data_IF_111520387776
#
_entry.id   IF_111520387776
#
_cell.length_a   1.000
_cell.length_b   1.000
_cell.length_c   1.000
_cell.angle_alpha   90.00
_cell.angle_beta   90.00
_cell.angle_gamma   90.00
#
_symmetry.space_group_name_H-M   'P 1'
#
loop_
_entity.id
_entity.type
_entity.pdbx_description
1 polymer ?
#
# COMPACT_ATOMS: atom_id res chain seq x y z
N UNK A 1 13.78 -1.77 22.74
CA UNK A 1 15.14 -2.24 22.26
C UNK A 1 15.30 -1.97 20.94
N UNK A 2 16.85 -1.48 21.25
CA UNK A 2 17.82 -0.96 20.50
C UNK A 2 19.23 -1.34 20.81
N UNK A 3 20.07 -0.06 20.47
CA UNK A 3 20.11 1.08 19.71
C UNK A 3 20.04 0.61 18.05
N UNK A 4 20.51 -0.29 17.49
CA UNK A 4 20.49 -0.35 16.53
C UNK A 4 20.12 -2.09 16.11
N UNK A 5 19.97 -2.09 14.69
CA UNK A 5 19.46 -3.72 13.88
C UNK A 5 20.92 -4.54 13.91
N UNK A 6 20.22 -5.55 13.58
CA UNK A 6 21.33 -6.81 13.63
C UNK A 6 22.19 -6.95 14.96
N UNK A 7 23.63 -7.32 14.28
CA UNK A 7 24.39 -7.92 15.07
C UNK A 7 24.58 -6.63 16.64
N UNK A 8 24.49 -5.30 16.40
CA UNK A 8 24.11 -4.59 16.98
C UNK A 8 22.91 -4.51 17.70
N UNK A 9 22.29 -4.77 17.76
CA UNK A 9 20.46 -4.89 18.10
C UNK A 9 20.23 -5.83 19.27
N UNK A 10 18.82 -6.19 19.44
CA UNK A 10 18.54 -6.59 20.23
C UNK A 10 18.28 -6.20 21.96
N UNK A 11 19.18 -5.24 22.32
CA UNK A 11 18.83 -5.03 23.65
C UNK A 11 17.87 -4.46 24.38
N UNK A 12 17.60 -4.62 25.55
CA UNK A 12 16.36 -4.00 26.31
C UNK A 12 16.88 -2.68 26.65
N UNK A 13 16.73 -1.16 26.04
CA UNK A 13 17.00 -0.27 26.89
C UNK A 13 16.34 0.49 28.11
N UNK A 14 15.34 -0.20 27.63
CA UNK A 14 14.04 0.43 29.05
C UNK A 14 13.27 -0.71 29.54
N UNK A 15 12.76 -0.69 30.39
CA UNK A 15 11.86 -1.60 31.31
C UNK A 15 10.55 -1.36 32.37
N UNK A 16 9.50 -0.88 31.90
CA UNK A 16 9.17 0.40 33.33
C UNK A 16 7.91 0.83 32.28
N UNK A 17 6.97 1.84 32.85
CA UNK A 17 5.92 2.72 32.97
C UNK A 17 6.48 3.39 31.61
N UNK A 18 5.73 3.52 30.97
CA UNK A 18 6.01 4.38 29.27
C UNK A 18 6.63 6.23 29.67
N UNK A 19 6.21 6.51 30.59
CA UNK A 19 6.66 7.55 31.02
C UNK A 19 8.08 7.67 31.45
N UNK A 20 8.88 6.68 32.20
CA UNK A 20 10.28 6.96 32.14
C UNK A 20 10.78 6.97 31.25
N UNK A 21 10.15 6.32 30.08
CA UNK A 21 11.42 6.41 28.47
C UNK A 21 11.61 7.70 28.40
N UNK A 22 11.29 8.72 28.80
CA UNK A 22 11.20 10.16 28.50
C UNK A 22 13.02 10.23 28.84
N UNK A 23 13.57 9.72 29.92
CA UNK A 23 14.83 10.09 30.20
C UNK A 23 15.53 9.03 29.73
N UNK A 24 15.27 8.33 28.94
CA UNK A 24 16.59 7.50 27.92
C UNK A 24 16.47 7.61 26.74
N UNK A 25 18.16 8.47 26.54
CA UNK A 25 18.26 9.14 25.63
C UNK A 25 18.44 8.14 24.15
N UNK A 26 19.11 6.86 24.73
CA UNK A 26 19.37 6.04 23.54
C UNK A 26 17.77 5.34 23.01
N UNK A 27 17.11 5.62 23.26
CA UNK A 27 15.83 4.98 23.03
C UNK A 27 15.24 6.16 21.20
N UNK A 28 15.49 5.43 20.22
CA UNK A 28 14.58 6.14 19.42
C UNK A 28 13.31 6.39 19.40
N UNK A 29 12.46 5.99 20.09
CA UNK A 29 11.28 5.55 20.28
C UNK A 29 10.79 6.70 21.25
N UNK A 30 11.64 7.31 22.19
CA UNK A 30 11.81 7.91 23.08
C UNK A 30 11.32 9.54 22.38
N UNK A 31 11.93 9.51 21.17
CA UNK A 31 11.57 10.64 19.84
C UNK A 31 10.16 10.98 19.65
N UNK A 32 9.75 10.02 19.00
CA UNK A 32 8.53 10.31 18.54
C UNK A 32 7.62 9.89 19.38
N UNK A 33 7.32 9.48 20.65
CA UNK A 33 6.44 9.34 21.97
C UNK A 33 6.62 10.65 22.74
N UNK A 34 7.83 10.95 22.32
CA UNK A 34 7.77 12.62 23.39
C UNK A 34 8.23 13.67 22.82
N UNK A 35 8.49 13.72 21.33
CA UNK A 35 8.80 14.85 20.67
C UNK A 35 7.26 15.92 20.49
N UNK A 36 7.52 17.09 20.75
CA UNK A 36 5.76 17.36 20.00
C UNK A 36 5.65 18.04 18.91
N UNK A 37 4.53 17.76 18.64
CA UNK A 37 4.27 17.57 16.87
C UNK A 37 4.78 18.85 16.01
N UNK A 38 5.60 18.31 15.38
CA UNK A 38 6.36 19.68 14.12
C UNK A 38 4.39 20.08 13.67
N UNK A 39 4.81 21.22 13.44
CA UNK A 39 3.52 21.70 12.72
C UNK A 39 4.04 21.18 11.23
N UNK A 40 2.77 20.39 10.66
CA UNK A 40 2.44 19.81 8.94
C UNK A 40 2.66 21.40 8.61
N UNK A 41 3.59 21.42 7.53
CA UNK A 41 3.35 22.66 6.53
C UNK A 41 1.81 22.61 5.94
N UNK A 42 1.23 23.94 6.26
CA UNK A 42 0.13 23.53 5.88
C UNK A 42 -0.27 24.21 4.01
N UNK A 43 0.63 23.74 3.52
CA UNK A 43 0.94 23.74 2.02
C UNK A 43 -0.10 22.66 1.64
N UNK A 44 -1.00 22.28 1.57
CA UNK A 44 -2.10 21.17 0.87
C UNK A 44 -2.10 21.36 -0.36
N UNK A 45 -2.00 20.08 -0.99
CA UNK A 45 -2.06 20.41 -2.79
C UNK A 45 -3.80 20.28 -2.77
N UNK A 46 -3.71 21.06 -3.52
CA UNK A 46 -5.36 21.18 -4.15
C UNK A 46 -5.60 20.20 -4.98
N UNK A 47 -7.04 19.12 -4.90
CA UNK A 47 -7.40 18.34 -5.66
C UNK A 47 -7.29 18.88 -7.70
N UNK A 48 -6.46 18.33 -7.95
CA UNK A 48 -6.91 18.59 -9.58
C UNK A 48 -8.62 17.72 -10.55
N UNK A 49 -8.96 17.29 -9.64
CA UNK A 49 -10.09 16.61 -9.82
C UNK A 49 -10.48 15.43 -8.66
N UNK A 50 -11.35 14.84 -9.14
CA UNK A 50 -12.15 13.92 -8.53
C UNK A 50 -12.41 12.36 -9.19
N UNK A 51 -12.01 11.37 -8.98
CA UNK A 51 -12.50 10.00 -8.94
C UNK A 51 -14.24 9.84 -7.97
N UNK A 52 -15.07 9.94 -8.72
CA UNK A 52 -16.44 9.36 -8.04
C UNK A 52 -16.41 7.87 -8.40
N UNK A 53 -16.58 7.03 -7.12
CA UNK A 53 -17.30 6.13 -6.83
C UNK A 53 -18.61 6.03 -6.53
N UNK A 54 -19.78 4.96 -6.91
CA UNK A 54 -20.95 5.00 -6.38
C UNK A 54 -21.60 3.49 -6.04
N UNK A 55 -22.40 3.66 -5.24
CA UNK A 55 -23.17 2.14 -4.79
C UNK A 55 -22.27 1.11 -4.75
N UNK A 56 -20.67 1.10 -3.94
CA UNK A 56 -19.71 0.20 -3.90
C UNK A 56 -20.09 -0.78 -2.77
N UNK A 57 -20.67 -2.03 -3.47
CA UNK A 57 -21.45 -3.36 -2.45
C UNK A 57 -19.34 -4.27 -2.76
N UNK A 58 -19.09 -4.99 -1.33
CA UNK A 58 -18.06 -5.62 -1.81
C UNK A 58 -17.80 -6.25 -0.30
N UNK A 59 -17.68 -7.09 0.43
CA UNK A 59 -17.37 -7.70 2.00
C UNK A 59 -18.71 -6.91 2.72
N UNK A 60 -17.92 -6.12 3.45
CA UNK A 60 -18.67 -4.94 4.43
C UNK A 60 -19.01 -4.15 3.66
N UNK A 61 -18.87 -3.58 2.85
CA UNK A 61 -18.97 -2.38 1.83
C UNK A 61 -20.64 -2.42 1.77
N UNK A 62 -21.94 -1.80 1.88
CA UNK A 62 -23.09 -1.81 1.38
C UNK A 62 -23.60 -0.61 0.95
N UNK A 63 -23.11 -0.64 -0.27
CA UNK A 63 -23.36 0.54 -1.46
C UNK A 63 -22.97 1.93 -0.75
N UNK A 64 -21.73 1.99 -0.95
CA UNK A 64 -20.78 3.09 -0.15
C UNK A 64 -20.98 3.99 -1.49
N UNK A 65 -20.71 5.27 -1.16
CA UNK A 65 -20.09 6.49 -2.44
C UNK A 65 -19.42 7.03 -1.67
N UNK A 66 -18.41 7.31 -2.54
CA UNK A 66 -17.29 8.01 -2.33
C UNK A 66 -16.14 8.60 -3.23
N UNK A 67 -15.54 9.75 -2.84
CA UNK A 67 -15.02 10.77 -4.02
C UNK A 67 -13.61 10.65 -2.92
N UNK A 68 -12.36 10.41 -4.55
CA UNK A 68 -11.28 10.12 -3.89
C UNK A 68 -10.86 11.69 -4.87
N UNK A 69 -10.05 12.37 -4.40
CA UNK A 69 -9.19 13.58 -4.91
C UNK A 69 -7.58 13.20 -6.01
N UNK A 70 -8.19 13.76 -7.24
CA UNK A 70 -6.93 13.57 -8.14
C UNK A 70 -5.51 14.31 -7.79
N UNK A 71 -4.61 14.01 -8.38
CA UNK A 71 -3.46 14.88 -7.75
C UNK A 71 -2.59 14.99 -7.12
N UNK A 72 -3.60 14.13 -5.54
CA UNK A 72 -3.27 14.34 -4.52
C UNK A 72 -2.77 12.74 -3.95
N UNK A 73 -1.78 13.26 -2.70
CA UNK A 73 -1.79 11.68 -2.05
C UNK A 73 -2.81 11.47 -0.82
N UNK A 74 -3.32 10.58 -0.84
CA UNK A 74 -4.23 10.06 -0.39
C UNK A 74 -4.16 9.12 0.53
N UNK A 75 -4.57 9.11 1.74
CA UNK A 75 -4.64 8.24 3.42
C UNK A 75 -6.01 8.04 3.47
N UNK A 76 -6.32 6.87 3.44
CA UNK A 76 -7.23 5.97 3.94
C UNK A 76 -7.74 5.39 5.24
N UNK A 77 -7.88 5.85 6.47
CA UNK A 77 -7.48 5.54 7.66
C UNK A 77 -9.16 4.54 8.03
N UNK A 78 -8.60 4.25 9.61
CA UNK A 78 -9.99 3.99 10.02
C UNK A 78 -9.48 2.35 11.25
N UNK A 79 -10.52 1.64 11.71
CA UNK A 79 -10.32 0.96 12.46
C UNK A 79 -9.92 -0.31 11.38
N UNK A 80 -9.38 -1.68 12.37
CA UNK A 80 -9.30 -2.97 11.76
C UNK A 80 -11.10 -3.18 11.52
N UNK A 81 -10.48 -4.09 10.05
CA UNK A 81 -12.05 -4.25 9.63
C UNK A 81 -13.12 -3.61 9.10
N UNK A 82 -12.82 -2.02 9.33
CA UNK A 82 -13.56 -1.17 8.48
C UNK A 82 -14.17 -1.01 6.85
N UNK A 83 -13.38 -2.10 6.59
CA UNK A 83 -13.67 -2.18 4.71
C UNK A 83 -12.28 -1.40 4.31
N UNK A 84 -11.22 -0.69 4.80
CA UNK A 84 -10.53 0.47 4.15
C UNK A 84 -9.85 -0.93 2.62
N UNK A 85 -9.07 -1.71 2.99
CA UNK A 85 -8.70 -3.04 1.81
C UNK A 85 -10.04 -3.29 0.63
N UNK A 86 -11.18 -3.61 1.13
CA UNK A 86 -12.38 -4.02 0.46
C UNK A 86 -12.43 -3.04 -0.40
N UNK A 87 -12.85 -1.28 -0.12
CA UNK A 87 -12.79 -0.07 -0.63
C UNK A 87 -11.21 -0.09 -1.66
N UNK A 88 -9.88 -0.22 -0.89
CA UNK A 88 -9.07 0.42 -1.70
C UNK A 88 -8.48 -0.60 -2.98
N UNK A 89 -7.65 -1.53 -2.00
CA UNK A 89 -7.29 -2.60 -2.40
C UNK A 89 -8.10 -3.88 -3.06
N UNK A 90 -9.35 -3.74 -3.49
CA UNK A 90 -10.37 -4.67 -3.37
C UNK A 90 -11.15 -3.80 -5.01
N UNK A 91 -12.27 -3.07 -4.45
CA UNK A 91 -13.45 -2.19 -5.17
C UNK A 91 -12.60 -1.28 -6.23
N UNK A 92 -11.96 -0.48 -5.88
CA UNK A 92 -11.12 1.12 -6.59
C UNK A 92 -10.22 0.32 -7.81
N UNK A 93 -9.65 -0.97 -7.44
CA UNK A 93 -8.97 -1.24 -8.22
C UNK A 93 -9.74 -2.44 -9.22
N UNK A 94 -10.48 -3.02 -9.01
CA UNK A 94 -11.49 -3.68 -9.89
C UNK A 94 -12.04 -2.29 -11.04
N UNK A 95 -12.06 -1.63 -10.15
CA UNK A 95 -13.43 -1.04 -11.01
C UNK A 95 -13.05 0.29 -12.01
N UNK A 96 -11.58 0.96 -11.18
CA UNK A 96 -10.99 1.24 -12.42
C UNK A 96 -9.99 0.51 -13.67
N UNK A 97 -9.54 -0.48 -12.80
CA UNK A 97 -8.86 -1.65 -14.26
C UNK A 97 -9.98 -1.91 -15.10
N UNK A 98 -11.30 -2.56 -14.81
CA UNK A 98 -12.16 -2.43 -15.73
C UNK A 98 -12.34 -1.67 -16.66
N UNK A 99 -12.48 -0.15 -16.19
CA UNK A 99 -12.70 1.17 -17.08
C UNK A 99 -11.73 1.96 -17.50
N UNK A 100 -10.57 1.32 -17.52
CA UNK A 100 -9.10 1.34 -18.00
C UNK A 100 -9.19 0.18 -19.39
N UNK A 101 -10.13 -0.64 -19.38
CA UNK A 101 -9.82 -1.86 -20.51
C UNK A 101 -8.84 -3.35 -19.74
N UNK A 102 -8.25 -3.03 -19.06
CA UNK A 102 -7.60 -3.93 -18.20
C UNK A 102 -7.98 -4.86 -17.58
N UNK A 103 -8.06 -5.98 -17.73
CA UNK A 103 -8.36 -7.07 -16.76
C UNK A 103 -6.98 -6.59 -15.50
N UNK A 104 -7.36 -6.47 -14.35
CA UNK A 104 -6.48 -6.74 -13.39
C UNK A 104 -6.06 -8.09 -13.06
N UNK A 105 -4.80 -8.16 -13.86
CA UNK A 105 -3.60 -9.50 -14.13
C UNK A 105 -3.16 -9.10 -12.38
N UNK A 106 -3.27 -9.90 -11.55
CA UNK A 106 -3.00 -10.09 -10.72
C UNK A 106 -1.47 -10.81 -11.22
N UNK A 107 -0.06 -10.67 -11.01
CA UNK A 107 0.96 -11.36 -11.90
C UNK A 107 1.45 -12.32 -11.22
N UNK A 108 0.51 -12.75 -9.57
CA UNK A 108 0.60 -13.88 -8.86
C UNK A 108 -0.17 -15.05 -9.28
N UNK A 109 0.19 -16.30 -9.67
CA UNK A 109 -0.28 -17.38 -10.15
C UNK A 109 -1.52 -17.65 -8.99
N UNK A 110 -2.70 -18.02 -8.98
CA UNK A 110 -4.29 -17.65 -8.07
C UNK A 110 -3.60 -19.15 -6.65
N UNK A 111 -3.15 -18.36 -6.14
CA UNK A 111 -3.23 -19.70 -5.12
C UNK A 111 -4.57 -20.41 -5.00
N UNK A 112 -4.22 -21.55 -4.79
CA UNK A 112 -5.96 -22.43 -4.84
C UNK A 112 -6.29 -22.47 -3.58
N UNK A 113 -6.35 -21.15 -2.58
CA UNK A 113 -7.15 -20.88 -1.58
C UNK A 113 -7.52 -19.37 -2.16
N UNK A 114 -7.40 -18.45 -2.64
CA UNK A 114 -8.27 -17.24 -2.96
C UNK A 114 -9.62 -17.92 -3.36
N UNK A 115 -10.67 -17.34 -2.74
CA UNK A 115 -11.79 -17.18 -3.24
C UNK A 115 -12.23 -16.78 -4.15
N UNK A 116 -12.82 -17.59 -5.02
CA UNK A 116 -13.51 -16.84 -6.16
C UNK A 116 -13.72 -15.59 -6.30
N UNK A 117 -13.24 -14.89 -7.37
CA UNK A 117 -13.41 -13.53 -7.87
C UNK A 117 -14.68 -12.75 -7.83
N UNK A 118 -14.98 -12.31 -6.40
CA UNK A 118 -16.18 -11.45 -6.28
C UNK A 118 -15.89 -10.10 -7.00
N UNK A 119 -16.91 -9.92 -7.53
CA UNK A 119 -17.34 -9.07 -8.61
C UNK A 119 -17.69 -7.94 -7.71
N UNK A 120 -16.98 -6.64 -7.68
CA UNK A 120 -17.33 -5.55 -6.87
C UNK A 120 -18.26 -4.86 -7.22
N UNK A 121 -19.49 -4.69 -6.96
CA UNK A 121 -21.03 -4.03 -6.96
C UNK A 121 -20.06 -2.54 -6.84
N UNK A 122 -21.06 -1.66 -8.01
CA UNK A 122 -20.94 -0.52 -7.66
C UNK A 122 -20.65 0.50 -9.23
N UNK A 123 -20.13 1.82 -9.29
CA UNK A 123 -19.48 2.03 -11.00
C UNK A 123 -18.62 3.49 -10.74
N UNK A 124 -17.72 3.65 -11.70
CA UNK A 124 -17.02 4.64 -11.50
C UNK A 124 -18.45 5.93 -12.48
N UNK A 125 -18.67 6.97 -11.52
CA UNK A 125 -19.64 7.79 -11.65
C UNK A 125 -18.63 8.72 -12.69
N UNK A 126 -17.67 9.62 -12.09
CA UNK A 126 -16.82 10.36 -12.60
C UNK A 126 -15.30 10.46 -12.71
N UNK A 127 -14.92 11.15 -13.51
CA UNK A 127 -13.43 11.46 -13.16
C UNK A 127 -11.88 10.04 -13.70
N UNK A 128 -12.64 9.10 -14.18
CA UNK A 128 -11.78 8.03 -14.93
C UNK A 128 -10.95 8.29 -16.35
N UNK A 129 -11.99 9.48 -16.64
CA UNK A 129 -11.24 10.22 -18.22
C UNK A 129 -9.47 10.43 -17.67
N UNK A 130 -9.15 11.24 -16.97
CA UNK A 130 -8.05 11.65 -15.91
C UNK A 130 -7.12 10.39 -15.50
N UNK A 131 -7.14 9.47 -15.45
CA UNK A 131 -6.67 8.45 -14.96
C UNK A 131 -6.01 7.55 -16.02
N UNK A 132 -4.72 8.17 -16.38
CA UNK A 132 -4.35 7.01 -17.50
C UNK A 132 -3.54 5.53 -17.16
N UNK A 133 -2.76 5.49 -16.33
CA UNK A 133 -2.46 4.12 -15.10
C UNK A 133 -3.02 4.04 -14.15
N UNK A 134 -2.93 2.60 -13.98
CA UNK A 134 -3.36 1.91 -12.94
C UNK A 134 -2.00 0.83 -12.25
N UNK A 135 -1.31 1.66 -10.55
CA UNK A 135 -0.48 0.83 -10.20
C UNK A 135 -0.51 0.08 -9.07
N UNK A 136 -0.89 -0.73 -8.81
CA UNK A 136 -0.63 -1.67 -7.60
C UNK A 136 0.59 -2.00 -7.13
N UNK A 137 0.64 -1.46 -5.55
CA UNK A 137 2.25 -1.57 -5.04
C UNK A 137 1.37 -2.45 -3.64
N UNK A 138 1.65 -3.54 -3.66
CA UNK A 138 1.75 -4.63 -1.81
C UNK A 138 2.72 -4.85 -1.04
N UNK A 139 2.34 -5.41 -0.17
CA UNK A 139 3.31 -5.53 1.37
C UNK A 139 3.74 -6.32 1.20
N UNK A 140 3.72 -7.35 0.23
CA UNK A 140 4.60 -8.65 0.05
C UNK A 140 5.78 -8.37 -0.04
N UNK A 141 6.60 -9.33 0.89
CA UNK A 141 8.02 -9.46 0.61
C UNK A 141 8.79 -9.26 -0.69
N UNK A 142 9.44 -8.41 -1.60
CA UNK A 142 9.88 -9.08 -3.06
C UNK A 142 10.34 -10.20 -2.68
N UNK A 143 10.72 -11.22 -3.65
CA UNK A 143 11.26 -12.26 -3.64
C UNK A 143 11.13 -13.22 -2.62
N UNK A 144 9.39 -13.80 -2.38
CA UNK A 144 9.74 -15.25 -1.81
C UNK A 144 9.89 -16.37 -2.36
N UNK A 145 10.27 -16.74 -3.30
CA UNK A 145 11.25 -17.51 -3.88
C UNK A 145 12.84 -17.57 -3.97
N UNK A 146 13.44 -18.54 -3.10
CA UNK A 146 15.17 -18.55 -3.82
C UNK A 146 15.54 -18.40 -5.10
N UNK A 147 14.75 -17.91 -5.82
CA UNK A 147 15.40 -17.42 -7.50
C UNK A 147 15.09 -16.18 -7.64
N UNK A 148 14.14 -15.36 -6.72
CA UNK A 148 14.28 -14.14 -6.83
C UNK A 148 14.83 -13.15 -5.70
N UNK A 149 15.55 -12.56 -6.96
CA UNK A 149 16.79 -11.48 -6.34
C UNK A 149 16.29 -10.09 -7.24
N UNK A 150 17.01 -8.53 -6.55
CA UNK A 150 16.41 -7.52 -7.33
C UNK A 150 17.08 -7.47 -8.71
N UNK A 151 18.22 -8.12 -9.26
CA UNK A 151 18.07 -8.55 -10.30
C UNK A 151 17.14 -8.68 -11.59
N UNK A 152 16.89 -9.92 -10.81
CA UNK A 152 15.62 -10.98 -11.07
C UNK A 152 14.38 -9.79 -11.51
N UNK A 153 14.69 -9.39 -10.07
CA UNK A 153 12.72 -8.66 -10.20
C UNK A 153 12.70 -7.39 -11.35
N UNK A 154 13.82 -6.55 -11.26
CA UNK A 154 14.40 -5.53 -12.84
C UNK A 154 14.31 -5.91 -14.07
N UNK A 155 14.50 -7.51 -14.29
CA UNK A 155 14.37 -8.05 -15.82
C UNK A 155 16.36 -7.76 -16.04
N UNK A 156 16.35 -7.05 -15.04
CA UNK A 156 18.56 -7.34 -15.78
C UNK A 156 18.91 -8.37 -15.64
N UNK A 157 18.37 -9.41 -15.53
CA UNK A 157 18.78 -11.05 -15.67
C UNK A 157 18.56 -11.13 -17.02
N UNK A 158 17.65 -11.21 -17.11
CA UNK A 158 17.21 -11.56 -18.43
C UNK A 158 17.92 -10.69 -20.04
N UNK A 159 18.65 -9.98 -19.69
CA UNK A 159 20.14 -9.21 -20.73
C UNK A 159 20.96 -9.98 -20.69
N UNK A 160 21.49 -10.34 -19.30
CA UNK A 160 22.62 -10.99 -18.92
C UNK A 160 22.14 -12.76 -19.53
N UNK A 161 21.18 -12.89 -19.14
CA UNK A 161 21.16 -14.73 -20.03
C UNK A 161 21.31 -14.50 -21.38
N UNK A 162 20.70 -13.71 -21.81
CA UNK A 162 20.46 -13.39 -23.23
C UNK A 162 21.74 -13.04 -24.13
N UNK A 163 22.82 -12.45 -23.59
CA UNK A 163 24.15 -12.09 -23.91
C UNK A 163 25.08 -13.89 -23.84
N UNK A 164 24.78 -14.23 -22.35
CA UNK A 164 25.23 -15.70 -22.13
C UNK A 164 24.76 -17.09 -23.17
N UNK A 165 23.74 -16.68 -23.33
CA UNK A 165 22.91 -18.22 -24.81
C UNK A 165 23.59 -17.75 -25.85
N UNK A 166 24.12 -16.34 -26.11
CA UNK A 166 24.39 -16.11 -27.74
C UNK A 166 26.00 -16.56 -28.08
N UNK A 167 26.81 -16.97 -27.08
CA UNK A 167 28.14 -17.29 -26.80
C UNK A 167 28.54 -18.97 -26.69
#
# INVERSE_FOLDING_TARGET
>A
VGPAAGEQGGQVLYSGPPAGLAQVQASQTREYLFAEPQPLNPSRRAPSGWLSLEGVSRNNLDEVSVDFPLGCLTAVTGISGSGKSSLVSQALLDLVGEGLGRAVVSEDEPDLQDPAPQTSGGRIRAGLEQIRRLVQVDQKPIGRTPRSNLATYTGLFDNVRKLFAAT
#
